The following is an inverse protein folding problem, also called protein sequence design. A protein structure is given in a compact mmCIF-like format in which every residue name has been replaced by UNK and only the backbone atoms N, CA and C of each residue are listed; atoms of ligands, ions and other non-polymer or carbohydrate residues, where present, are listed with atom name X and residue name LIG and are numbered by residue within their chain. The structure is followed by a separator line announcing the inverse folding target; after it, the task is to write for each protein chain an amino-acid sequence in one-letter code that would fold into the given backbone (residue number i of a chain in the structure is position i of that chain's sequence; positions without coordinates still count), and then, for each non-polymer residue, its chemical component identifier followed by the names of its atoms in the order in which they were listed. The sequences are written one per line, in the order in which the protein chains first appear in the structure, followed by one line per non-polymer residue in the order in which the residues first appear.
data_IF_252552923464
#
_entry.id   IF_252552923464
#
_cell.length_a   1.000
_cell.length_b   1.000
_cell.length_c   1.000
_cell.angle_alpha   90.00
_cell.angle_beta   90.00
_cell.angle_gamma   90.00
#
_symmetry.space_group_name_H-M   'P 1'
#
loop_
_entity.id
_entity.type
_entity.pdbx_description
1 polymer ?
#
# COMPACT_ATOMS: atom_id res chain seq x y z
N UNK A 1 -12.59 -1.40 -17.04
CA UNK A 1 -12.96 -1.00 -15.86
C UNK A 1 -12.26 0.18 -15.02
N UNK A 2 -13.54 0.90 -14.13
CA UNK A 2 -12.73 1.98 -13.28
C UNK A 2 -11.99 1.57 -11.66
N UNK A 3 -10.84 1.96 -11.78
CA UNK A 3 -9.95 1.71 -10.53
C UNK A 3 -9.41 2.96 -10.06
N UNK A 4 -9.81 3.20 -8.28
CA UNK A 4 -9.26 3.97 -7.36
C UNK A 4 -8.17 3.47 -6.97
N UNK A 5 -7.47 4.37 -6.96
CA UNK A 5 -5.70 3.97 -6.49
C UNK A 5 -5.59 4.89 -4.72
N UNK A 6 -5.43 4.53 -3.86
CA UNK A 6 -5.09 5.14 -3.03
C UNK A 6 -3.71 5.07 -2.95
N UNK A 7 -2.73 5.93 -1.94
CA UNK A 7 -1.63 6.10 -2.07
C UNK A 7 -0.83 6.03 -3.41
N UNK A 8 -1.35 6.70 -4.42
CA UNK A 8 -0.99 6.43 -5.78
C UNK A 8 0.39 7.27 -5.53
N UNK A 9 0.64 8.44 -5.36
CA UNK A 9 1.66 9.00 -4.70
C UNK A 9 2.94 8.41 -4.12
N UNK A 10 2.62 7.10 -3.80
CA UNK A 10 3.78 5.70 -3.22
C UNK A 10 4.26 5.25 -3.80
N UNK A 11 5.16 4.05 -2.88
CA UNK A 11 6.11 3.46 -3.90
C UNK A 11 5.55 2.30 -4.64
N UNK A 12 4.23 1.90 -4.89
CA UNK A 12 3.36 0.75 -4.95
C UNK A 12 2.38 1.19 -6.22
N UNK A 13 2.12 2.25 -5.79
CA UNK A 13 1.31 3.29 -6.44
C UNK A 13 1.11 3.17 -7.87
N UNK A 14 2.25 4.03 -8.30
CA UNK A 14 2.49 4.43 -9.49
C UNK A 14 2.49 2.97 -10.65
N UNK A 15 3.74 2.11 -10.12
CA UNK A 15 3.73 1.29 -10.79
C UNK A 15 2.74 0.09 -10.62
N UNK A 16 1.42 0.14 -10.39
CA UNK A 16 -0.07 -0.47 -10.73
C UNK A 16 -0.37 0.47 -11.29
N UNK A 17 -0.62 2.01 -11.11
CA UNK A 17 -1.34 2.77 -12.40
C UNK A 17 -0.86 2.68 -13.68
N UNK A 18 0.84 2.69 -13.89
CA UNK A 18 1.21 2.09 -15.12
C UNK A 18 0.60 0.90 -15.77
N UNK A 19 0.59 -0.61 -14.83
CA UNK A 19 0.05 -1.42 -15.11
C UNK A 19 -1.60 -1.69 -15.70
N UNK A 20 -2.45 -1.07 -14.74
CA UNK A 20 -3.76 -0.56 -15.20
C UNK A 20 -4.12 0.14 -16.36
N UNK A 21 -3.36 1.23 -16.68
CA UNK A 21 -3.20 1.80 -17.81
C UNK A 21 -2.84 1.46 -18.94
N UNK A 22 -1.76 0.37 -19.17
CA UNK A 22 -1.57 -1.20 -20.21
C UNK A 22 -2.08 -2.07 -20.72
N UNK A 23 -3.29 -2.71 -19.31
CA UNK A 23 -4.39 -2.83 -19.49
C UNK A 23 -5.58 -2.73 -19.52
N UNK A 24 -5.99 -1.30 -20.15
CA UNK A 24 -6.92 -0.23 -20.88
C UNK A 24 -8.10 0.22 -19.71
N UNK A 25 -7.05 0.55 -18.48
CA UNK A 25 -8.26 0.62 -17.50
C UNK A 25 -8.42 2.27 -17.15
N UNK A 26 -9.27 2.74 -16.82
CA UNK A 26 -9.48 4.05 -16.02
C UNK A 26 -9.01 4.10 -15.04
N UNK A 27 -8.43 5.28 -14.60
CA UNK A 27 -7.36 5.52 -13.27
C UNK A 27 -7.29 6.40 -12.95
N UNK A 28 -8.35 6.22 -11.29
CA UNK A 28 -8.32 7.35 -10.29
C UNK A 28 -7.39 7.19 -9.30
N UNK A 29 -6.71 8.10 -8.79
CA UNK A 29 -6.06 8.55 -8.11
C UNK A 29 -6.15 9.63 -6.78
N UNK A 30 -6.34 9.08 -5.40
CA UNK A 30 -6.76 9.85 -4.16
C UNK A 30 -5.18 10.25 -3.66
N UNK A 31 -5.58 11.59 -3.19
CA UNK A 31 -4.50 12.48 -3.20
C UNK A 31 -4.81 13.18 -1.29
N UNK A 32 -3.54 13.17 -0.84
CA UNK A 32 -3.86 13.70 0.17
C UNK A 32 -4.47 15.36 0.72
N UNK A 33 -3.65 15.62 -0.71
CA UNK A 33 -3.45 17.04 -0.57
C UNK A 33 -2.93 18.03 -1.55
N UNK A 34 -3.23 18.99 -1.89
CA UNK A 34 -2.81 19.48 -3.37
C UNK A 34 -1.26 20.44 -3.46
N UNK A 35 -0.33 19.52 -2.96
CA UNK A 35 0.68 20.37 -2.82
C UNK A 35 1.76 19.94 -3.90
N UNK A 36 1.20 19.56 -4.96
CA UNK A 36 2.16 19.31 -6.44
C UNK A 36 2.62 17.82 -6.49
N UNK A 37 2.24 16.77 -5.24
CA UNK A 37 2.67 15.94 -4.73
C UNK A 37 2.05 14.37 -6.12
N UNK A 38 1.67 14.83 -6.92
CA UNK A 38 0.73 14.34 -7.83
C UNK A 38 2.08 14.37 -8.79
N UNK A 39 3.30 15.42 -8.90
CA UNK A 39 3.87 15.06 -9.68
C UNK A 39 4.85 13.72 -9.42
N UNK A 40 5.14 13.52 -8.17
CA UNK A 40 6.53 12.48 -7.97
C UNK A 40 6.06 11.49 -8.20
N UNK A 41 4.59 10.72 -9.29
CA UNK A 41 4.68 9.79 -10.19
C UNK A 41 5.63 9.89 -11.16
N UNK A 42 5.64 11.02 -11.78
CA UNK A 42 6.47 11.01 -12.93
C UNK A 42 7.99 10.18 -13.33
N UNK A 43 8.33 10.12 -11.83
CA UNK A 43 9.48 9.47 -12.05
C UNK A 43 9.46 7.80 -12.59
N UNK A 44 8.59 7.52 -12.57
CA UNK A 44 7.79 5.76 -12.84
C UNK A 44 7.04 5.75 -13.70
N UNK A 45 5.73 6.85 -13.86
CA UNK A 45 4.87 6.81 -15.34
C UNK A 45 5.00 7.22 -16.48
N UNK A 46 5.02 6.78 -17.69
CA UNK A 46 5.41 7.69 -18.80
C UNK A 46 4.34 8.95 -18.82
N UNK A 47 4.77 9.90 -19.32
CA UNK A 47 3.86 11.18 -19.74
C UNK A 47 2.01 10.95 -20.33
N UNK A 48 2.30 9.60 -20.86
CA UNK A 48 1.06 9.34 -21.05
C UNK A 48 -0.15 9.04 -20.41
N UNK A 49 0.43 7.92 -19.43
CA UNK A 49 -0.22 7.03 -18.05
C UNK A 49 -0.52 8.51 -17.18
N UNK A 50 0.80 9.42 -17.34
CA UNK A 50 0.14 10.82 -16.29
C UNK A 50 -0.87 11.20 -16.36
N UNK A 51 -1.19 11.88 -17.67
CA UNK A 51 -2.33 12.92 -18.34
C UNK A 51 -3.62 12.11 -18.08
N UNK A 52 -3.89 10.80 -18.18
CA UNK A 52 -5.20 9.63 -18.05
C UNK A 52 -5.51 9.77 -16.80
N UNK A 53 -4.24 9.75 -15.82
CA UNK A 53 -4.87 10.03 -14.12
C UNK A 53 -6.00 10.53 -13.68
N UNK A 54 -6.90 10.30 -13.57
CA UNK A 54 -8.19 11.53 -13.12
C UNK A 54 -7.64 11.88 -11.18
N UNK A 55 -6.90 12.59 -11.07
CA UNK A 55 -6.93 12.57 -9.58
C UNK A 55 -7.70 13.74 -8.42
N UNK A 56 -8.29 12.63 -7.40
CA UNK A 56 -8.80 13.19 -6.68
C UNK A 56 -8.44 13.75 -5.12
N UNK A 57 -8.20 14.69 -4.77
CA UNK A 57 -8.10 14.94 -3.43
C UNK A 57 -9.00 14.92 -2.24
N UNK A 58 -8.28 14.07 -1.56
CA UNK A 58 -9.34 13.77 0.09
C UNK A 58 -8.32 13.46 0.91
N UNK A 59 -8.83 13.81 2.31
CA UNK A 59 -8.18 13.13 3.35
C UNK A 59 -9.04 11.94 3.87
N UNK A 60 -8.15 10.68 3.86
CA UNK A 60 -8.96 9.42 4.54
C UNK A 60 -9.30 9.76 5.74
N UNK A 61 -8.80 10.32 6.50
CA UNK A 61 -9.37 10.91 7.81
C UNK A 61 -10.87 11.38 8.32
N UNK A 62 -10.91 12.13 7.37
CA UNK A 62 -12.25 12.47 6.91
C UNK A 62 -13.42 11.99 6.15
N UNK A 63 -14.25 11.66 6.79
CA UNK A 63 -15.13 10.49 6.23
C UNK A 63 -16.45 11.64 6.04
N UNK A 64 -16.78 12.86 6.22
CA UNK A 64 -17.63 13.87 5.48
C UNK A 64 -17.13 14.00 4.06
N UNK A 65 -15.97 14.18 3.62
CA UNK A 65 -15.45 14.27 2.57
C UNK A 65 -15.31 13.29 1.88
N UNK A 66 -14.60 12.49 1.88
CA UNK A 66 -14.52 11.00 1.40
C UNK A 66 -15.36 10.55 1.05
N UNK A 67 -16.38 10.14 1.73
CA UNK A 67 -17.68 9.76 1.42
C UNK A 67 -18.40 10.30 -0.49
N UNK A 68 -18.21 11.98 -0.50
CA UNK A 68 -18.33 12.29 -1.59
C UNK A 68 -18.05 11.51 -2.61
N UNK A 69 -16.69 11.25 -2.72
CA UNK A 69 -15.85 10.52 -3.54
C UNK A 69 -16.70 9.23 -4.09
N UNK A 70 -17.40 8.63 -3.54
CA UNK A 70 -18.07 7.19 -3.50
C UNK A 70 -19.47 7.81 -4.04
N UNK A 71 -19.91 8.95 -4.01
CA UNK A 71 -21.44 8.95 -4.14
C UNK A 71 -21.34 10.09 -5.91
N UNK A 72 -20.01 10.91 -6.08
CA UNK A 72 -19.87 11.50 -7.37
C UNK A 72 -19.34 10.48 -8.31
N UNK A 73 -18.62 9.19 -7.99
CA UNK A 73 -17.76 8.65 -8.66
C UNK A 73 -18.17 7.22 -8.56
N UNK A 74 -18.37 6.34 -9.63
CA UNK A 74 -18.75 4.71 -9.84
C UNK A 74 -17.35 4.08 -10.16
N UNK A 75 -16.94 3.48 -9.15
CA UNK A 75 -16.03 2.70 -9.49
C UNK A 75 -15.72 1.07 -8.93
N UNK A 76 -15.41 0.50 -10.31
CA UNK A 76 -15.36 -1.45 -10.56
C UNK A 76 -14.65 -2.00 -8.64
N UNK A 77 -13.52 -1.39 -8.30
CA UNK A 77 -12.57 -1.64 -7.55
C UNK A 77 -11.55 -0.92 -7.36
N UNK A 78 -10.97 -0.80 -6.30
CA UNK A 78 -10.21 0.22 -5.16
C UNK A 78 -9.19 -0.49 -4.78
N UNK A 79 -8.44 0.05 -4.93
CA UNK A 79 -6.63 -0.71 -4.74
C UNK A 79 -5.93 0.09 -3.25
N UNK A 80 -6.48 -0.22 -1.69
CA UNK A 80 -6.39 0.42 -0.80
C UNK A 80 -4.74 0.21 -0.73
N UNK A 81 -3.71 1.20 -0.98
CA UNK A 81 -2.11 1.10 -0.49
C UNK A 81 -1.95 2.55 0.23
N UNK A 82 -2.86 3.16 0.22
CA UNK A 82 -2.55 4.51 1.12
C UNK A 82 -2.52 3.96 2.85
N UNK A 83 -1.09 3.90 3.20
CA UNK A 83 -0.81 4.06 4.72
C UNK A 83 0.28 4.79 5.34
N UNK A 84 0.72 4.93 6.84
CA UNK A 84 1.44 5.06 7.66
C UNK A 84 2.66 3.71 7.43
N UNK A 85 3.65 3.33 6.51
CA UNK A 85 4.25 2.19 5.68
C UNK A 85 5.59 2.25 6.41
N UNK A 86 6.13 2.34 7.26
CA UNK A 86 7.14 2.99 7.88
C UNK A 86 7.23 2.64 9.55
N UNK A 87 7.73 1.15 9.99
CA UNK A 87 7.70 0.66 11.29
C UNK A 87 8.39 1.51 12.30
N UNK A 88 9.60 2.17 11.96
CA UNK A 88 10.36 2.83 12.61
C UNK A 88 9.50 4.41 13.12
N UNK A 89 9.04 5.00 11.99
CA UNK A 89 7.96 5.88 12.03
C UNK A 89 6.53 5.77 13.07
N UNK A 90 6.45 4.47 12.75
CA UNK A 90 5.37 4.25 13.85
C UNK A 90 5.88 4.29 15.47
N UNK A 91 6.96 3.51 15.89
CA UNK A 91 7.45 3.99 17.11
C UNK A 91 7.52 5.25 17.56
N UNK A 92 7.90 6.22 16.78
CA UNK A 92 7.83 7.73 17.15
C UNK A 92 6.56 7.85 17.36
N UNK A 93 5.57 8.06 16.14
CA UNK A 93 4.21 8.22 16.13
C UNK A 93 3.01 7.06 16.21
N UNK A 94 2.79 6.62 17.20
CA UNK A 94 1.74 5.13 17.10
C UNK A 94 0.29 6.02 17.16
N UNK A 95 0.12 6.87 17.57
CA UNK A 95 -1.41 7.45 17.34
C UNK A 95 -1.67 8.09 16.32
N UNK A 96 -1.37 8.60 14.92
CA UNK A 96 -0.94 9.34 14.16
C UNK A 96 -0.83 8.00 13.25
N UNK A 97 -0.12 6.81 13.47
CA UNK A 97 -0.21 5.59 12.64
C UNK A 97 -1.54 5.33 13.13
N UNK A 98 -2.06 4.88 13.86
CA UNK A 98 -3.54 4.10 14.50
C UNK A 98 -4.18 5.32 13.22
N UNK A 99 -4.20 6.56 13.69
CA UNK A 99 -5.23 7.44 12.86
C UNK A 99 -5.09 7.37 11.11
N UNK A 100 -4.05 7.36 10.46
CA UNK A 100 -3.74 7.00 9.19
C UNK A 100 -4.62 5.94 8.62
N UNK A 101 -3.38 4.87 9.31
CA UNK A 101 -3.85 3.29 8.97
C UNK A 101 -5.29 2.52 9.47
N UNK A 102 -5.93 2.93 10.73
CA UNK A 102 -7.43 2.37 10.91
C UNK A 102 -8.72 3.05 10.79
N UNK A 103 -8.09 4.72 11.12
CA UNK A 103 -9.54 5.24 11.25
C UNK A 103 -9.33 5.39 9.39
N UNK A 104 -8.48 6.15 8.83
CA UNK A 104 -8.10 6.47 7.44
C UNK A 104 -9.09 4.71 6.64
N UNK A 105 -8.60 3.98 6.99
CA UNK A 105 -8.82 2.60 5.88
C UNK A 105 -10.45 1.92 6.37
N UNK A 106 -10.62 2.18 7.27
CA UNK A 106 -11.97 1.96 8.19
C UNK A 106 -13.40 3.39 7.46
N UNK A 107 -12.52 4.11 7.30
CA UNK A 107 -13.17 5.42 6.84
C UNK A 107 -13.41 4.51 4.52
N UNK A 108 -12.82 4.09 4.42
CA UNK A 108 -12.74 3.71 2.96
C UNK A 108 -13.80 2.33 2.90
N UNK A 109 -13.56 1.80 3.74
CA UNK A 109 -14.49 0.46 4.18
C UNK A 109 -15.77 0.39 4.11
N UNK A 110 -16.22 1.74 4.91
CA UNK A 110 -17.51 2.30 5.24
C UNK A 110 -17.95 3.07 3.75
N UNK A 111 -17.12 3.91 3.47
CA UNK A 111 -18.02 4.87 2.15
C UNK A 111 -18.15 3.77 0.74
N UNK A 112 -17.48 2.85 1.10
CA UNK A 112 -17.28 1.70 -0.13
C UNK A 112 -18.97 0.91 0.37
N UNK A 113 -19.13 0.21 1.63
CA UNK A 113 -20.44 -0.19 1.92
C UNK A 113 -21.50 0.58 1.84
N UNK A 114 -21.60 1.90 2.34
CA UNK A 114 -22.49 2.97 1.90
C UNK A 114 -23.37 3.06 0.65
N UNK A 115 -22.19 3.22 -0.22
CA UNK A 115 -22.55 4.07 -1.33
C UNK A 115 -21.76 3.28 -2.86
N UNK A 116 -21.26 2.20 -2.47
CA UNK A 116 -21.11 1.48 -4.21
C UNK A 116 -20.80 -0.16 -3.49
N UNK A 117 -21.98 -0.86 -2.84
CA UNK A 117 -21.47 -2.46 -2.42
C UNK A 117 -21.00 -3.55 -3.18
N UNK A 118 -21.29 -3.06 -4.70
CA UNK A 118 -20.54 -3.97 -5.82
C UNK A 118 -19.44 -3.51 -5.96
N UNK A 119 -18.78 -2.29 -5.36
CA UNK A 119 -17.23 -2.19 -5.58
C UNK A 119 -16.35 -2.80 -4.74
N UNK A 120 -15.60 -3.84 -5.51
CA UNK A 120 -14.15 -4.61 -5.08
C UNK A 120 -13.16 -4.28 -4.60
N UNK A 121 -12.92 -4.39 -2.95
CA UNK A 121 -11.71 -3.85 -1.74
C UNK A 121 -10.54 -4.02 -2.35
N UNK A 122 -9.08 -4.19 -2.68
CA UNK A 122 -8.41 -5.27 -1.98
C UNK A 122 -7.61 -3.93 -0.97
N UNK A 123 -7.06 -4.76 0.15
CA UNK A 123 -6.50 -3.88 0.96
C UNK A 123 -5.38 -3.92 1.16
N UNK A 124 -4.54 -3.81 1.29
CA UNK A 124 -3.11 -3.60 1.57
C UNK A 124 -2.55 -4.03 2.72
N UNK A 125 -2.55 -5.11 3.26
CA UNK A 125 -2.14 -5.77 4.49
C UNK A 125 -0.50 -5.97 4.60
N UNK A 126 -0.25 -6.37 5.53
CA UNK A 126 1.28 -6.59 5.07
C UNK A 126 2.13 -8.22 6.11
N UNK A 127 3.14 -8.82 6.16
CA UNK A 127 3.47 -9.81 6.93
C UNK A 127 3.78 -9.53 8.14
N UNK A 128 3.86 -8.10 8.58
CA UNK A 128 4.54 -7.55 10.17
C UNK A 128 3.17 -7.68 10.94
N UNK A 129 1.89 -8.14 10.36
CA UNK A 129 0.72 -8.68 11.22
C UNK A 129 1.04 -9.94 11.70
N UNK A 130 2.14 -10.61 11.22
CA UNK A 130 1.89 -12.15 11.91
C UNK A 130 2.85 -11.80 12.87
N UNK A 131 3.81 -10.70 13.51
CA UNK A 131 5.53 -10.29 14.80
C UNK A 131 6.38 -11.28 13.93
N UNK A 132 6.77 -11.76 15.22
CA UNK A 132 7.79 -12.81 15.39
C UNK A 132 7.69 -14.52 14.84
N UNK A 133 6.46 -14.49 14.20
CA UNK A 133 6.28 -15.94 13.56
C UNK A 133 7.40 -15.98 12.53
N UNK A 134 7.74 -17.54 12.51
CA UNK A 134 8.84 -18.22 11.82
C UNK A 134 10.42 -18.30 12.04
N UNK A 135 10.12 -17.60 13.79
CA UNK A 135 11.81 -17.60 14.51
C UNK A 135 11.87 -19.09 14.27
N UNK A 136 10.93 -20.39 13.96
CA UNK A 136 11.19 -21.60 14.13
C UNK A 136 11.15 -22.32 12.88
N UNK A 137 11.82 -21.63 12.12
CA UNK A 137 12.19 -21.83 10.69
C UNK A 137 11.11 -22.60 9.49
N UNK A 138 9.67 -22.55 10.28
CA UNK A 138 8.69 -22.77 9.46
C UNK A 138 8.20 -21.49 8.81
N UNK A 139 7.53 -22.26 7.11
CA UNK A 139 6.68 -20.98 6.87
C UNK A 139 5.05 -20.61 7.26
N UNK A 140 5.20 -19.16 7.10
CA UNK A 140 4.14 -18.61 7.44
C UNK A 140 2.99 -19.00 6.60
N UNK A 141 2.03 -19.37 7.51
CA UNK A 141 1.10 -19.26 6.43
C UNK A 141 -0.58 -18.46 6.58
N UNK A 142 -1.31 -18.21 5.76
CA UNK A 142 -2.16 -17.42 5.65
C UNK A 142 -3.08 -17.15 6.93
N UNK A 143 -3.60 -18.54 7.70
CA UNK A 143 -4.03 -19.04 9.07
C UNK A 143 -3.35 -18.92 10.35
N UNK A 144 -1.62 -18.42 10.33
CA UNK A 144 -1.37 -17.91 11.22
C UNK A 144 -1.89 -17.19 12.40
N UNK A 145 -1.83 -16.85 13.71
CA UNK A 145 -2.35 -16.28 14.46
C UNK A 145 -1.67 -14.56 14.09
N UNK A 146 -2.81 -13.42 13.97
CA UNK A 146 -1.89 -12.04 14.08
C UNK A 146 -1.38 -11.33 15.27
N UNK A 147 -0.32 -11.53 15.18
CA UNK A 147 0.53 -11.07 16.88
C UNK A 147 1.80 -10.27 16.27
N UNK A 148 1.30 -8.72 16.03
CA UNK A 148 1.87 -8.31 15.62
C UNK A 148 3.28 -7.11 16.60
N UNK A 149 4.88 -7.26 16.29
CA UNK A 149 5.13 -6.39 17.47
C UNK A 149 5.89 -5.22 17.22
N UNK A 150 5.10 -3.85 16.68
CA UNK A 150 5.40 -3.16 16.06
C UNK A 150 4.07 -2.40 16.06
N UNK A 151 3.40 -1.08 16.15
CA UNK A 151 2.66 -0.32 15.78
C UNK A 151 1.95 0.17 14.85
N UNK A 152 2.88 -0.17 13.40
CA UNK A 152 2.37 -0.30 12.52
C UNK A 152 1.82 -1.91 11.69
N UNK A 153 2.49 -2.60 12.77
CA UNK A 153 1.94 -3.81 12.62
C UNK A 153 0.40 -3.96 13.06
N UNK A 154 0.55 -3.42 14.13
CA UNK A 154 -0.83 -3.70 15.11
C UNK A 154 -1.87 -2.77 14.57
N UNK A 155 -2.07 -1.60 13.30
CA UNK A 155 -2.22 -0.74 12.68
C UNK A 155 -2.83 -1.66 11.69
N UNK A 156 -2.16 -2.06 10.93
CA UNK A 156 -2.67 -2.97 10.11
C UNK A 156 -3.71 -4.43 10.52
N UNK A 157 -3.27 -5.19 11.29
CA UNK A 157 -3.87 -6.55 11.94
C UNK A 157 -5.26 -5.60 12.15
N UNK A 158 -5.61 -4.61 13.12
CA UNK A 158 -6.83 -4.11 13.43
C UNK A 158 -7.37 -3.62 12.21
N UNK A 159 -7.11 -3.32 11.02
CA UNK A 159 -7.88 -3.25 9.50
C UNK A 159 -7.82 -4.38 9.22
N UNK A 160 -7.29 -5.18 9.23
CA UNK A 160 -7.24 -6.16 8.83
C UNK A 160 -8.52 -7.24 8.76
N UNK A 161 -8.67 -7.41 10.46
CA UNK A 161 -9.72 -7.88 11.17
C UNK A 161 -11.04 -7.60 10.73
N UNK A 162 -11.21 -6.22 10.95
CA UNK A 162 -12.08 -5.54 10.35
C UNK A 162 -12.79 -5.79 9.22
N UNK A 163 -11.84 -5.74 7.60
CA UNK A 163 -12.72 -6.21 6.68
C UNK A 163 -12.49 -7.37 6.61
N UNK A 164 -11.89 -8.60 7.55
CA UNK A 164 -12.30 -9.75 7.65
C UNK A 164 -13.97 -10.09 7.90
N UNK A 165 -14.72 -9.39 8.97
CA UNK A 165 -16.02 -8.93 9.72
C UNK A 165 -16.66 -8.13 8.31
N UNK A 166 -16.26 -7.26 7.99
CA UNK A 166 -16.73 -7.11 6.88
C UNK A 166 -17.20 -8.48 5.22
N UNK A 167 -15.77 -8.94 5.10
CA UNK A 167 -16.39 -10.05 3.93
C UNK A 167 -16.96 -11.11 4.78
N UNK A 168 -16.86 -11.10 6.19
CA UNK A 168 -17.94 -12.84 6.44
C UNK A 168 -19.24 -13.01 6.35
N UNK A 169 -19.27 -11.19 6.50
CA UNK A 169 -21.08 -10.92 6.99
C UNK A 169 -21.82 -10.37 5.75
N UNK A 170 -21.16 -10.61 4.63
CA UNK A 170 -21.43 -10.13 3.07
C UNK A 170 -21.90 -9.09 3.28
N UNK A 171 -21.36 -7.89 3.75
CA UNK A 171 -21.04 -6.75 3.27
C UNK A 171 -20.29 -5.65 2.96
N UNK A 172 -19.15 -6.65 2.35
CA UNK A 172 -17.63 -5.95 1.60
C UNK A 172 -17.66 -7.25 0.37
N UNK A 173 -17.18 -6.57 -0.87
CA UNK A 173 -16.69 -7.86 -1.90
C UNK A 173 -15.31 -7.43 -1.34
N UNK A 174 -14.34 -8.02 -1.63
CA UNK A 174 -13.40 -7.73 -1.23
C UNK A 174 -11.75 -8.81 -1.08
N UNK A 175 -10.65 -8.46 -0.66
CA UNK A 175 -9.62 -9.55 -0.18
C UNK A 175 -8.22 -8.53 0.36
N UNK A 176 -7.92 -9.40 1.23
CA UNK A 176 -6.88 -9.14 2.07
C UNK A 176 -5.32 -9.57 1.45
N UNK A 177 -4.21 -8.63 1.25
CA UNK A 177 -2.90 -9.15 0.64
C UNK A 177 -1.97 -8.64 2.23
N UNK A 178 -1.30 -10.03 2.45
CA UNK A 178 -0.46 -9.84 3.44
C UNK A 178 0.79 -9.89 2.67
N UNK A 179 1.43 -9.03 2.04
CA UNK A 179 2.41 -8.90 1.38
C UNK A 179 3.54 -8.73 2.28
N UNK A 180 4.85 -9.65 1.70
CA UNK A 180 5.77 -9.76 2.08
C UNK A 180 7.32 -8.47 1.68
N UNK A 181 8.10 -8.15 2.32
CA UNK A 181 9.17 -7.24 1.03
C UNK A 181 9.19 -7.29 -0.22
N UNK A 182 8.50 -5.93 -1.07
CA UNK A 182 9.47 -5.92 -1.98
C UNK A 182 10.11 -4.11 -2.24
N UNK A 183 10.81 -4.27 -3.06
CA UNK A 183 11.76 -3.85 -3.48
C UNK A 183 11.48 -2.85 -4.87
N UNK A 184 12.06 -2.11 -5.45
CA UNK A 184 12.02 -1.94 -6.67
C UNK A 184 12.26 -0.32 -6.84
N UNK A 185 12.51 0.32 -8.67
CA UNK A 185 12.84 1.65 -8.79
C UNK A 185 11.81 2.26 -7.90
N UNK A 186 12.45 3.76 -7.27
CA UNK A 186 11.74 4.90 -6.14
C UNK A 186 11.27 4.14 -4.77
N UNK A 187 11.79 3.13 -4.66
CA UNK A 187 12.01 2.79 -2.94
C UNK A 187 12.49 3.73 -2.85
N UNK A 188 11.65 4.51 -1.09
CA UNK A 188 12.35 5.28 -0.29
C UNK A 188 13.98 4.59 0.11
N UNK A 189 15.05 5.56 0.35
CA UNK A 189 16.11 4.82 1.03
C UNK A 189 16.07 5.20 2.53
N UNK A 190 15.29 5.03 2.87
CA UNK A 190 14.49 4.25 4.38
C UNK A 190 14.53 2.93 4.69
N UNK A 191 14.72 2.01 3.61
CA UNK A 191 14.43 0.55 3.29
C UNK A 191 15.69 0.29 3.11
N UNK A 192 16.47 -1.03 3.76
CA UNK A 192 17.30 -1.55 3.45
C UNK A 192 18.15 -1.71 2.08
N UNK A 193 17.31 -2.43 1.03
CA UNK A 193 17.80 -2.71 0.23
C UNK A 193 18.19 -1.14 -0.64
N UNK A 194 17.49 -0.10 -0.59
CA UNK A 194 17.46 0.91 -1.41
C UNK A 194 18.29 2.02 -0.54
N UNK A 195 18.26 1.83 0.63
CA UNK A 195 19.61 2.45 1.08
C UNK A 195 21.01 2.22 0.62
N UNK A 196 21.21 0.34 0.70
CA UNK A 196 22.91 0.26 0.57
C UNK A 196 23.07 0.31 -1.06
N UNK A 197 21.52 0.26 -1.92
CA UNK A 197 21.83 0.59 -3.60
C UNK A 197 22.25 2.45 -4.08
N UNK A 198 21.87 3.10 -2.68
CA UNK A 198 22.17 4.75 -2.31
C UNK A 198 23.53 4.86 -2.06
N UNK A 199 24.01 4.24 -1.16
CA UNK A 199 25.46 4.47 -0.78
C UNK A 199 26.02 3.58 -1.45
N UNK A 200 26.29 2.66 -1.93
CA UNK A 200 26.78 2.05 -3.45
C UNK A 200 27.44 3.27 -4.19
N UNK A 201 26.11 3.87 -5.23
CA UNK A 201 26.05 4.91 -5.92
C UNK A 201 26.42 5.82 -5.64
N UNK A 202 26.46 6.61 -4.12
CA UNK A 202 27.61 7.73 -3.95
C UNK A 202 29.33 7.45 -3.52
N UNK A 203 29.26 6.17 -3.30
CA UNK A 203 30.87 5.73 -3.06
C UNK A 203 31.52 5.34 -4.24
N UNK A 204 31.10 5.36 -5.48
CA UNK A 204 31.30 5.33 -7.23
C UNK A 204 31.64 6.29 -7.94
N UNK A 205 30.58 7.09 -6.97
CA UNK A 205 30.64 8.94 -7.46
C UNK A 205 31.77 9.51 -6.70
N UNK A 206 32.69 8.69 -5.76
CA UNK A 206 33.35 9.56 -4.88
C UNK A 206 32.58 10.69 -3.55
N UNK A 207 31.33 10.67 -3.52
CA UNK A 207 30.29 11.43 -3.08
C UNK A 207 30.33 11.06 -1.35
N UNK A 208 30.82 9.37 -1.16
CA UNK A 208 31.14 8.81 0.68
C UNK A 208 31.68 8.55 0.32
N UNK A 209 32.90 7.78 1.66
CA UNK A 209 33.84 6.67 2.02
C UNK A 209 33.26 5.33 1.47
N UNK A 210 34.30 4.29 1.20
CA UNK A 210 34.47 3.60 0.60
C UNK A 210 33.53 2.74 2.14
N UNK A 211 32.69 2.97 2.44
CA UNK A 211 32.14 2.31 3.80
C UNK A 211 30.52 2.50 3.49
N UNK A 212 29.97 0.87 3.87
CA UNK A 212 28.80 0.84 3.56
C UNK A 212 27.87 0.51 4.94
N UNK A 213 27.72 1.54 5.60
CA UNK A 213 26.30 0.92 6.58
C UNK A 213 24.97 0.50 6.69
N UNK A 214 25.00 -0.54 7.37
CA UNK A 214 24.36 -1.70 7.22
C UNK A 214 23.52 -2.14 8.67
N UNK A 215 22.36 -3.01 8.23
CA UNK A 215 21.86 -3.40 9.68
C UNK A 215 21.94 -4.84 10.10
N UNK A 216 21.07 -5.72 10.56
CA UNK A 216 21.52 -6.94 10.88
C UNK A 216 21.77 -7.92 9.89
N UNK A 217 22.61 -8.28 9.43
CA UNK A 217 22.96 -8.89 8.49
C UNK A 217 22.65 -10.66 8.10
N UNK A 218 22.10 -10.85 9.70
CA UNK A 218 21.34 -12.18 9.89
C UNK A 218 20.14 -12.22 9.74
N UNK A 219 19.47 -11.14 8.72
CA UNK A 219 18.22 -10.81 9.18
C UNK A 219 17.54 -11.39 7.50
N UNK A 220 16.84 -12.69 7.85
CA UNK A 220 16.19 -13.53 6.49
C UNK A 220 14.82 -12.80 6.44
N UNK A 221 15.06 -12.43 4.84
CA UNK A 221 13.82 -11.33 4.32
C UNK A 221 13.34 -12.17 3.20
N UNK A 222 12.39 -12.24 2.59
CA UNK A 222 11.37 -12.58 0.97
C UNK A 222 11.56 -11.18 0.84
N UNK A 223 11.97 -11.47 -0.64
CA UNK A 223 12.20 -9.60 -1.16
C UNK A 223 11.40 -9.85 -2.48
N UNK A 224 10.48 -9.02 -3.14
CA UNK A 224 9.91 -9.38 -4.14
C UNK A 224 9.68 -8.21 -5.08
N UNK A 225 10.01 -7.82 -6.54
CA UNK A 225 9.92 -6.89 -7.17
C UNK A 225 8.24 -6.70 -7.37
N UNK A 226 8.80 -4.98 -7.03
CA UNK A 226 7.14 -4.07 -6.66
C UNK A 226 6.04 -4.41 -7.97
N UNK A 227 7.09 -4.73 -9.28
CA UNK A 227 6.20 -4.92 -10.60
C UNK A 227 5.75 -6.22 -10.88
N UNK A 228 6.04 -7.26 -9.42
CA UNK A 228 5.40 -8.09 -9.33
C UNK A 228 4.70 -8.29 -8.75
N UNK A 229 4.67 -7.79 -7.62
CA UNK A 229 3.40 -7.43 -6.44
C UNK A 229 2.24 -6.91 -6.61
N UNK A 230 2.83 -5.79 -7.73
CA UNK A 230 1.60 -5.09 -8.20
C UNK A 230 0.17 -5.88 -8.90
N UNK A 231 1.41 -7.52 -10.41
CA UNK A 231 0.65 -7.87 -10.92
C UNK A 231 -0.12 -8.86 -10.38
N UNK A 232 0.34 -9.22 -9.05
CA UNK A 232 -0.09 -10.31 -8.06
C UNK A 232 -1.77 -9.82 -7.78
N UNK A 233 -1.72 -7.94 -7.25
CA UNK A 233 -2.86 -7.19 -6.82
C UNK A 233 -3.35 -7.20 -7.73
N UNK A 234 -3.09 -7.30 -9.40
CA UNK A 234 -4.10 -7.08 -10.48
C UNK A 234 -4.90 -8.19 -10.84
N UNK A 235 -3.79 -9.15 -10.84
CA UNK A 235 -4.28 -10.54 -10.95
C UNK A 235 -5.85 -10.92 -9.68
N UNK A 236 -5.27 -10.89 -8.68
CA UNK A 236 -6.43 -11.39 -7.37
C UNK A 236 -7.77 -10.41 -7.49
N UNK A 237 -7.58 -8.96 -8.42
CA UNK A 237 -8.56 -8.39 -8.19
C UNK A 237 -9.52 -8.81 -8.96
N UNK A 238 -9.05 -9.59 -10.07
CA UNK A 238 -10.20 -9.87 -11.16
C UNK A 238 -10.51 -11.19 -11.20
N UNK A 239 -9.61 -12.45 -10.14
CA UNK A 239 -10.03 -13.55 -9.97
C UNK A 239 -11.40 -13.54 -9.31
N UNK A 240 -12.26 -14.56 -9.30
CA UNK A 240 -13.41 -14.48 -9.00
C UNK A 240 -13.35 -15.63 -7.41
N UNK A 241 -13.20 -14.76 -6.25
CA UNK A 241 -12.76 -14.66 -4.84
C UNK A 241 -13.75 -16.43 -4.28
#
# INVERSE_FOLDING_TARGET
MKFLITGITGFAGPNLANLLHREGHEIYGLIRSTNGRENDIRDIVPDEVYRDIKFIYSNLTNYRVLQNVFKENEFDGVFHLAAQSHPPSSFADPLGTFDDNIIGSANIIQAITDHQPNCRLMFCSTSEVYGNVGIDERKIRWDDPLVPANPYGASKAATDLYMQERIINGKLDGFITRAFSHTGPRRGKNFSISSDAFQIARMMRGMQDKELLIGNLNSVRVVMDVRDTVRAYYLAMLSDG
#
